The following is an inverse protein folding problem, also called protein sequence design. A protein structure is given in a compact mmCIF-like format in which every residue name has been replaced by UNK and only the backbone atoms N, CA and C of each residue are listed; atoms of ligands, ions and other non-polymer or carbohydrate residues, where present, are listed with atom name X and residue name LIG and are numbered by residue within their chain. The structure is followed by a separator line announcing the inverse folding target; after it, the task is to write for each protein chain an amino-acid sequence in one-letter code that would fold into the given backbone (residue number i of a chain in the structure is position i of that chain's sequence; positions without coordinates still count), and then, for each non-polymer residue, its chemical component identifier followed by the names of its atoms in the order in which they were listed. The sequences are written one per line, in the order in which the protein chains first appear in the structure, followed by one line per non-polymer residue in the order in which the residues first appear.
data_IF_945537248059
#
_entry.id   IF_945537248059
#
_cell.length_a   1.000
_cell.length_b   1.000
_cell.length_c   1.000
_cell.angle_alpha   90.00
_cell.angle_beta   90.00
_cell.angle_gamma   90.00
#
_symmetry.space_group_name_H-M   'P 1'
#
loop_
_entity.id
_entity.type
_entity.pdbx_description
1 polymer ?
#
# COMPACT_ATOMS: atom_id res chain seq x y z
N UNK A 1 -11.70 -8.02 -9.25
CA UNK A 1 -10.92 -7.94 -8.04
C UNK A 1 -11.55 -7.02 -7.28
N UNK A 2 -11.24 -7.07 -5.90
CA UNK A 2 -11.50 -6.25 -4.99
C UNK A 2 -10.89 -4.75 -4.52
N UNK A 3 -11.01 -3.89 -4.65
CA UNK A 3 -10.15 -2.48 -4.40
C UNK A 3 -9.21 -2.95 -3.15
N UNK A 4 -8.15 -2.43 -3.61
CA UNK A 4 -6.91 -2.11 -2.50
C UNK A 4 -6.55 -0.98 -1.95
N UNK A 5 -6.91 -0.33 -0.43
CA UNK A 5 -6.65 0.70 -0.08
C UNK A 5 -5.60 0.64 0.74
N UNK A 6 -4.64 1.68 0.92
CA UNK A 6 -3.59 1.94 1.28
C UNK A 6 -3.89 3.46 2.50
N UNK A 7 -3.29 3.05 3.17
CA UNK A 7 -3.48 3.81 4.35
C UNK A 7 -2.72 3.78 5.56
N UNK A 8 -2.11 5.00 6.28
CA UNK A 8 -0.72 5.59 7.33
C UNK A 8 -1.64 4.82 8.07
N UNK A 9 -0.95 4.06 9.32
CA UNK A 9 -1.24 3.38 10.78
C UNK A 9 -1.03 5.14 11.99
N UNK A 10 0.56 5.44 11.29
CA UNK A 10 0.52 6.91 12.07
C UNK A 10 1.00 7.99 11.29
N UNK A 11 2.10 7.90 10.46
CA UNK A 11 2.68 8.88 9.60
C UNK A 11 3.31 8.54 8.49
N UNK A 12 2.96 8.81 6.94
CA UNK A 12 3.41 8.21 6.00
C UNK A 12 4.32 8.59 5.81
N UNK A 13 5.63 8.18 5.01
CA UNK A 13 6.46 8.29 4.50
C UNK A 13 6.63 8.89 3.28
N UNK A 14 6.04 10.34 3.02
CA UNK A 14 5.30 11.23 1.93
C UNK A 14 6.54 11.37 0.75
N UNK A 15 7.75 11.37 1.40
CA UNK A 15 8.98 11.13 0.70
C UNK A 15 9.28 10.09 -0.30
N UNK A 16 8.95 8.75 -0.06
CA UNK A 16 9.33 7.56 -0.42
C UNK A 16 7.81 7.18 -1.33
N UNK A 17 6.92 7.72 -0.75
CA UNK A 17 5.59 7.58 -1.78
C UNK A 17 5.49 8.39 -2.84
N UNK A 18 6.04 9.55 -2.82
CA UNK A 18 6.39 10.52 -4.17
C UNK A 18 7.43 10.42 -5.12
N UNK A 19 8.46 9.75 -4.27
CA UNK A 19 9.24 8.73 -5.09
C UNK A 19 8.84 7.69 -5.95
N UNK A 20 8.22 6.88 -5.41
CA UNK A 20 7.41 5.80 -6.22
C UNK A 20 6.82 6.05 -6.82
N UNK A 21 5.67 7.04 -7.00
CA UNK A 21 4.55 7.16 -7.62
C UNK A 21 5.11 8.47 -8.67
N UNK A 22 6.21 8.87 -8.75
CA UNK A 22 6.86 10.25 -9.51
C UNK A 22 6.77 9.80 -10.93
N UNK A 23 6.87 8.38 -11.56
CA UNK A 23 7.10 8.09 -13.20
C UNK A 23 5.65 7.83 -13.08
N UNK A 24 4.52 7.71 -12.42
CA UNK A 24 3.31 7.39 -12.76
C UNK A 24 2.59 8.37 -13.56
N UNK A 25 1.95 8.59 -14.84
CA UNK A 25 1.07 9.32 -15.45
C UNK A 25 -0.18 9.44 -14.55
N UNK A 26 -0.11 11.19 -14.53
CA UNK A 26 -1.68 11.80 -13.75
C UNK A 26 -2.45 12.43 -14.77
N UNK A 27 -4.08 11.91 -14.27
CA UNK A 27 -4.91 12.11 -14.97
C UNK A 27 -6.27 12.57 -14.08
N UNK A 28 -6.32 13.90 -13.60
CA UNK A 28 -7.06 14.50 -12.08
C UNK A 28 -6.13 13.89 -10.87
N UNK A 29 -7.06 12.58 -10.31
CA UNK A 29 -6.82 12.30 -9.14
C UNK A 29 -6.54 11.01 -9.21
N UNK A 30 -6.03 10.27 -10.22
CA UNK A 30 -6.11 9.11 -10.97
C UNK A 30 -4.22 9.28 -11.00
N UNK A 31 -3.67 8.01 -10.74
CA UNK A 31 -2.05 7.48 -10.98
C UNK A 31 -2.90 6.21 -12.09
N UNK A 32 -2.40 6.36 -13.79
CA UNK A 32 -2.68 5.12 -14.20
C UNK A 32 -1.00 4.60 -14.91
N UNK A 33 -1.23 3.48 -15.46
CA UNK A 33 -0.19 2.63 -15.47
C UNK A 33 -0.65 1.05 -15.82
N UNK A 34 -1.08 1.25 -17.79
CA UNK A 34 -1.06 -0.32 -17.65
C UNK A 34 -2.65 -0.79 -17.29
N UNK A 35 -2.94 -1.65 -16.99
CA UNK A 35 -4.13 -2.18 -15.96
C UNK A 35 -4.06 -1.30 -14.86
N UNK A 36 -3.04 -0.41 -13.35
CA UNK A 36 -3.25 -0.34 -12.59
C UNK A 36 -4.15 1.42 -12.97
N UNK A 37 -4.74 1.53 -11.87
CA UNK A 37 -5.89 3.12 -11.66
C UNK A 37 -5.52 2.64 -10.33
N UNK A 38 -5.22 3.85 -9.30
CA UNK A 38 -4.71 4.67 -8.49
C UNK A 38 -5.42 5.77 -7.86
N UNK A 39 -6.18 5.94 -7.30
CA UNK A 39 -6.75 6.88 -6.75
C UNK A 39 -6.17 7.79 -5.85
N UNK A 40 -5.42 8.74 -5.57
CA UNK A 40 -4.63 8.92 -4.54
C UNK A 40 -4.92 10.46 -4.04
N UNK A 41 -5.04 10.59 -2.59
CA UNK A 41 -5.28 12.09 -2.06
C UNK A 41 -3.73 13.19 -2.82
N UNK A 42 -4.38 14.50 -2.67
CA UNK A 42 -3.10 15.38 -2.74
C UNK A 42 -2.53 15.81 -1.70
N UNK A 43 -1.19 15.52 -2.13
CA UNK A 43 0.07 15.42 -1.21
C UNK A 43 0.82 17.05 -0.95
N UNK A 44 -0.47 17.69 -0.77
CA UNK A 44 0.25 19.08 -0.65
C UNK A 44 1.08 19.14 0.50
N UNK A 45 1.94 20.30 0.75
CA UNK A 45 3.48 20.64 1.28
C UNK A 45 2.98 20.50 2.56
N UNK A 46 1.76 19.90 3.60
CA UNK A 46 1.88 20.06 4.96
C UNK A 46 0.91 19.23 4.93
N UNK A 47 1.01 18.07 4.02
CA UNK A 47 0.57 16.60 4.09
C UNK A 47 1.29 15.75 5.34
N UNK A 48 0.26 15.25 6.12
CA UNK A 48 1.02 14.42 7.32
C UNK A 48 0.95 12.95 7.12
N UNK A 49 -0.16 12.44 6.01
CA UNK A 49 -0.73 11.28 5.57
C UNK A 49 -0.43 11.22 4.33
N UNK A 50 -0.81 9.76 3.91
CA UNK A 50 -1.43 9.36 2.17
C UNK A 50 -2.52 8.17 2.26
N UNK A 51 -3.44 8.73 1.75
CA UNK A 51 -4.50 8.01 1.48
C UNK A 51 -4.59 7.46 -0.22
N UNK A 52 -4.87 6.05 -0.71
CA UNK A 52 -5.24 5.89 -1.87
C UNK A 52 -5.24 4.66 -1.82
N UNK A 53 -6.48 4.10 -3.37
CA UNK A 53 -7.29 2.98 -3.75
C UNK A 53 -6.93 3.10 -4.56
N UNK A 54 -6.51 1.51 -5.19
CA UNK A 54 -5.97 0.59 -6.43
C UNK A 54 -7.34 0.07 -6.56
N UNK A 55 -8.23 0.65 -7.57
CA UNK A 55 -9.37 0.23 -8.28
C UNK A 55 -9.09 -1.15 -9.02
N UNK A 56 -8.11 -0.97 -10.04
CA UNK A 56 -7.49 -1.73 -10.63
C UNK A 56 -5.93 -1.97 -10.51
N UNK A 57 -5.30 -3.28 -11.15
CA UNK A 57 -4.43 -3.64 -10.41
C UNK A 57 -3.89 -5.12 -10.78
N UNK A 58 -2.87 -5.18 -11.25
CA UNK A 58 -2.33 -6.67 -11.96
C UNK A 58 -0.73 -7.30 -11.32
N UNK A 59 -0.22 -8.62 -11.76
CA UNK A 59 0.70 -9.08 -11.11
C UNK A 59 1.94 -8.24 -11.24
N UNK A 60 2.02 -7.25 -12.33
CA UNK A 60 3.20 -6.48 -12.51
C UNK A 60 2.85 -5.01 -12.08
N UNK A 61 2.06 -4.82 -11.03
CA UNK A 61 2.38 -3.84 -10.35
C UNK A 61 2.31 -4.04 -8.56
N UNK A 62 2.56 -5.79 -8.61
CA UNK A 62 2.46 -6.15 -7.09
C UNK A 62 4.21 -5.50 -6.12
N UNK A 63 5.30 -5.43 -6.97
CA UNK A 63 6.39 -4.51 -6.57
C UNK A 63 6.41 -3.10 -6.15
N UNK A 64 5.18 -2.93 -7.15
CA UNK A 64 4.87 -1.42 -6.68
C UNK A 64 3.92 -1.53 -5.28
N UNK A 65 2.92 -1.85 -5.04
CA UNK A 65 2.08 -2.26 -4.05
C UNK A 65 2.80 -2.44 -3.09
N UNK A 66 3.42 -3.42 -3.37
CA UNK A 66 4.69 -4.11 -1.91
C UNK A 66 5.42 -3.35 -1.54
N UNK A 67 5.84 -1.84 -2.06
CA UNK A 67 7.23 -1.07 -2.19
C UNK A 67 6.31 0.11 -1.44
N UNK A 68 4.93 0.23 -1.62
CA UNK A 68 4.33 1.66 -1.64
C UNK A 68 4.20 0.91 0.34
N UNK A 69 3.56 -0.08 0.43
CA UNK A 69 3.66 -0.24 1.94
C UNK A 69 4.54 -0.36 2.51
N UNK A 70 5.79 -1.17 2.71
CA UNK A 70 7.16 -1.20 3.02
C UNK A 70 7.69 0.52 2.98
N UNK A 71 8.00 0.80 2.03
CA UNK A 71 8.51 2.03 2.37
C UNK A 71 7.97 2.90 2.52
N UNK A 72 6.47 3.56 2.52
CA UNK A 72 5.60 4.54 2.36
C UNK A 72 4.92 3.97 3.50
N UNK A 73 5.45 2.66 4.81
CA UNK A 73 4.83 3.23 5.88
C UNK A 73 3.26 2.63 6.29
N UNK A 74 2.60 2.41 4.82
CA UNK A 74 1.45 2.28 4.81
C UNK A 74 0.31 0.70 4.90
N UNK A 75 -0.51 1.05 5.24
CA UNK A 75 -1.56 -0.46 5.39
C UNK A 75 -2.15 -0.64 4.27
N UNK A 76 -2.48 -1.85 4.16
CA UNK A 76 -3.00 -2.20 2.62
C UNK A 76 -4.33 -3.25 3.44
N UNK A 77 -5.57 -2.67 2.60
CA UNK A 77 -6.36 -3.29 3.29
C UNK A 77 -7.39 -3.93 2.26
N UNK A 78 -7.69 -4.76 2.04
CA UNK A 78 -8.52 -6.18 1.36
C UNK A 78 -9.60 -7.05 1.50
N UNK A 79 -10.61 -6.81 1.51
CA UNK A 79 -12.09 -7.33 2.11
C UNK A 79 -12.24 -7.63 3.42
N UNK A 80 -11.62 -6.74 3.82
CA UNK A 80 -11.20 -6.90 5.99
C UNK A 80 -10.54 -7.65 6.43
N UNK A 81 -9.26 -8.04 5.38
CA UNK A 81 -7.88 -7.88 5.67
C UNK A 81 -7.36 -7.29 5.75
N UNK A 82 -6.29 -6.65 6.72
CA UNK A 82 -4.68 -5.84 6.55
C UNK A 82 -3.70 -6.77 6.72
N UNK A 83 -2.81 -6.10 5.40
CA UNK A 83 -1.46 -6.63 4.92
C UNK A 83 -0.80 -5.17 5.00
N UNK A 84 0.40 -5.89 5.21
CA UNK A 84 1.46 -5.00 6.23
C UNK A 84 3.19 -5.25 5.24
N UNK A 85 2.97 -4.42 3.77
CA UNK A 85 4.29 -4.87 3.38
C UNK A 85 5.94 -4.42 4.39
N UNK A 86 6.79 -5.04 4.67
CA UNK A 86 7.78 -4.95 5.34
C UNK A 86 9.13 -5.50 4.79
N UNK A 87 9.99 -5.22 5.13
CA UNK A 87 11.25 -5.44 5.20
C UNK A 87 11.90 -6.83 6.33
N UNK A 88 11.69 -8.01 6.26
CA UNK A 88 11.86 -8.58 7.17
C UNK A 88 13.11 -8.80 7.59
N UNK A 89 14.07 -7.77 7.31
CA UNK A 89 15.52 -7.48 8.26
C UNK A 89 15.07 -6.20 8.92
N UNK A 90 14.41 -5.86 8.83
CA UNK A 90 14.50 -4.52 9.38
C UNK A 90 12.81 -4.05 8.98
N UNK A 91 11.91 -4.65 9.69
CA UNK A 91 10.52 -4.30 9.81
C UNK A 91 10.26 -3.11 10.48
N UNK A 92 9.42 -2.35 9.62
CA UNK A 92 9.40 -0.89 10.48
C UNK A 92 7.97 -1.01 11.81
N UNK A 93 7.20 -1.97 11.72
CA UNK A 93 6.09 -2.34 12.65
C UNK A 93 6.14 -3.92 13.06
N UNK A 94 5.48 -4.33 13.85
CA UNK A 94 5.68 -5.45 14.62
C UNK A 94 4.33 -6.02 14.16
N UNK A 95 4.16 -7.80 13.65
CA UNK A 95 2.33 -7.96 14.04
C UNK A 95 1.51 -7.40 15.36
N UNK A 96 2.21 -7.56 16.31
CA UNK A 96 1.59 -7.37 17.40
C UNK A 96 1.19 -5.81 17.14
N UNK A 97 2.08 -4.76 17.05
CA UNK A 97 1.40 -3.38 16.88
C UNK A 97 0.25 -3.03 15.80
N UNK A 98 0.37 -3.53 14.82
CA UNK A 98 -0.84 -4.03 14.02
C UNK A 98 -1.90 -4.24 14.94
N UNK A 99 -1.96 -5.44 15.33
CA UNK A 99 -3.00 -5.83 16.19
C UNK A 99 -4.16 -5.17 16.94
N UNK A 100 -2.57 -5.18 18.38
CA UNK A 100 -3.20 -3.76 19.26
C UNK A 100 -3.84 -2.41 18.76
N UNK A 101 -3.66 -2.21 17.02
CA UNK A 101 -4.02 -0.59 16.78
C UNK A 101 -5.74 -0.98 15.60
N UNK A 102 -5.93 -2.32 15.57
CA UNK A 102 -7.20 -2.42 14.59
C UNK A 102 -8.17 -2.89 15.46
N UNK A 103 -9.50 -3.01 15.37
CA UNK A 103 -10.64 -3.34 16.15
C UNK A 103 -10.70 -4.76 15.77
N UNK A 104 -9.89 -5.25 14.57
CA UNK A 104 -10.56 -6.46 13.91
C UNK A 104 -9.83 -6.66 12.36
N UNK A 105 -10.30 -8.28 12.12
CA UNK A 105 -9.55 -8.38 10.92
C UNK A 105 -8.55 -8.92 10.75
N UNK A 106 -7.86 -9.88 9.85
CA UNK A 106 -7.18 -10.81 9.75
C UNK A 106 -5.85 -9.78 9.29
N UNK A 107 -4.51 -9.92 10.77
CA UNK A 107 -3.25 -9.30 9.85
C UNK A 107 -2.66 -9.84 9.11
N UNK A 108 -1.72 -9.77 8.23
CA UNK A 108 -0.71 -10.44 7.48
C UNK A 108 0.74 -9.14 7.37
N UNK A 109 2.31 -10.11 8.49
CA UNK A 109 2.87 -9.50 7.89
C UNK A 109 3.59 -10.00 6.08
N UNK A 110 3.81 -8.81 5.67
CA UNK A 110 3.87 -9.23 4.09
C UNK A 110 5.57 -8.72 3.35
N UNK A 111 6.27 -10.23 3.54
CA UNK A 111 7.89 -9.73 3.24
C UNK A 111 8.32 -9.27 2.04
N UNK A 112 7.56 -9.82 1.02
CA UNK A 112 7.73 -10.25 -0.31
C UNK A 112 6.78 -9.69 -1.58
N UNK A 113 7.35 -9.63 -2.96
CA UNK A 113 5.80 -9.01 -3.67
C UNK A 113 5.06 -10.50 -4.27
N UNK A 114 5.82 -11.92 -3.86
CA UNK A 114 5.50 -13.09 -4.11
C UNK A 114 4.41 -13.53 -3.17
N UNK A 115 4.62 -13.17 -1.80
CA UNK A 115 3.85 -12.99 -1.03
C UNK A 115 2.25 -12.52 -0.75
N UNK A 116 2.72 -11.25 -1.51
CA UNK A 116 1.71 -10.05 -1.74
C UNK A 116 0.81 -10.95 -2.62
N UNK A 117 1.51 -11.07 -4.05
CA UNK A 117 0.66 -11.63 -4.85
C UNK A 117 0.17 -12.77 -4.33
N UNK A 118 -0.06 -13.61 -3.41
CA UNK A 118 -0.34 -14.56 -3.34
C UNK A 118 -1.77 -14.23 -2.52
N UNK A 119 -2.09 -13.54 -1.49
CA UNK A 119 -2.74 -12.59 -0.74
C UNK A 119 -3.59 -11.98 -1.81
N UNK A 120 -2.98 -11.33 -2.68
CA UNK A 120 -4.24 -10.60 -3.64
C UNK A 120 -4.76 -11.58 -4.38
N UNK A 121 -4.64 -12.98 -4.72
CA UNK A 121 -4.97 -13.66 -5.84
C UNK A 121 -4.37 -13.14 -6.88
N UNK A 122 -3.22 -12.95 -6.97
CA UNK A 122 -2.68 -12.79 -8.69
C UNK A 122 -1.98 -14.14 -8.96
N UNK A 123 -2.38 -14.82 -9.44
CA UNK A 123 -1.44 -16.34 -10.02
C UNK A 123 -2.26 -16.58 -11.13
#
# INVERSE_FOLDING_TARGET
MQPLTFISLDAAVLGAVRTLLSELPREGIYLRRGTLVLETSYLGSGAQDFYATAWSYALSDVPLLHALSSHGRLLMTLGGRVLVGVDKHRPWITQADVEDSIAGGEVHLVEGPDELAYWLRLV
#
